data_IF_573065817115
#
_entry.id   IF_573065817115
#
_cell.length_a   1.000
_cell.length_b   1.000
_cell.length_c   1.000
_cell.angle_alpha   90.00
_cell.angle_beta   90.00
_cell.angle_gamma   90.00
#
_symmetry.space_group_name_H-M   'P 1'
#
loop_
_entity.id
_entity.type
_entity.pdbx_description
1 polymer ?
#
# COMPACT_ATOMS: atom_id res chain seq x y z
N UNK A 1 73.65 -38.68 3.02
CA UNK A 1 73.29 -39.53 3.52
C UNK A 1 72.23 -39.55 4.64
N UNK A 2 71.25 -39.05 4.58
CA UNK A 2 70.38 -38.68 5.77
C UNK A 2 69.18 -40.20 6.49
N UNK A 3 69.26 -40.87 7.44
CA UNK A 3 68.26 -41.50 7.51
C UNK A 3 68.50 -41.70 9.30
N UNK A 4 67.25 -41.29 10.06
CA UNK A 4 66.04 -41.51 10.47
C UNK A 4 65.83 -41.82 12.17
N UNK A 5 65.54 -40.67 12.75
CA UNK A 5 65.12 -40.92 13.81
C UNK A 5 63.60 -41.49 14.18
N UNK A 6 63.31 -42.42 14.72
CA UNK A 6 61.78 -42.55 14.87
C UNK A 6 61.65 -42.21 16.60
N UNK A 7 60.70 -41.68 16.63
CA UNK A 7 60.02 -41.22 18.12
C UNK A 7 58.39 -41.15 17.91
N UNK A 8 57.78 -41.19 19.02
CA UNK A 8 56.28 -41.57 18.43
C UNK A 8 55.59 -40.37 18.68
N UNK A 9 54.40 -40.76 17.47
CA UNK A 9 53.09 -40.07 17.93
C UNK A 9 52.38 -39.81 18.95
N UNK A 10 51.61 -38.48 19.32
CA UNK A 10 50.83 -38.32 20.14
C UNK A 10 49.60 -38.18 19.51
N UNK A 11 48.72 -39.00 19.66
CA UNK A 11 47.41 -38.13 19.13
C UNK A 11 46.43 -37.06 20.21
N UNK A 12 46.53 -36.21 19.72
CA UNK A 12 45.67 -35.25 20.22
C UNK A 12 44.46 -35.25 19.93
N UNK A 13 43.22 -35.53 20.63
CA UNK A 13 41.88 -36.02 19.98
C UNK A 13 41.39 -34.59 20.55
N UNK A 14 41.20 -33.65 19.58
CA UNK A 14 40.10 -32.19 20.00
C UNK A 14 38.85 -31.74 19.45
N UNK A 15 38.26 -32.70 21.26
CA UNK A 15 36.35 -32.16 20.91
C UNK A 15 35.95 -31.16 20.90
N UNK A 16 35.83 -30.70 19.80
CA UNK A 16 35.08 -29.19 19.08
C UNK A 16 33.75 -29.11 20.05
N UNK A 17 33.48 -28.88 20.82
CA UNK A 17 32.33 -28.08 21.49
C UNK A 17 31.40 -27.31 20.47
N UNK A 18 30.73 -27.83 20.09
CA UNK A 18 29.11 -27.20 18.92
C UNK A 18 29.02 -26.01 19.94
N UNK A 19 28.89 -24.48 19.46
CA UNK A 19 27.67 -23.53 20.35
C UNK A 19 26.62 -23.08 19.34
N UNK A 20 25.40 -23.43 19.75
CA UNK A 20 24.23 -23.65 19.20
C UNK A 20 24.43 -22.04 18.85
N UNK A 21 24.78 -21.33 17.74
CA UNK A 21 24.32 -19.87 17.15
C UNK A 21 22.72 -19.61 17.12
N UNK A 22 22.32 -19.28 17.98
CA UNK A 22 20.82 -18.90 18.06
C UNK A 22 20.81 -17.17 17.17
N UNK A 23 20.12 -17.73 15.95
CA UNK A 23 19.70 -16.89 15.06
C UNK A 23 18.71 -15.90 15.60
N UNK A 24 18.81 -14.61 16.61
CA UNK A 24 18.36 -13.84 17.03
C UNK A 24 16.89 -13.02 15.53
N UNK A 25 16.00 -13.89 15.30
CA UNK A 25 15.62 -13.39 14.55
C UNK A 25 14.89 -11.61 14.57
N UNK A 26 15.34 -10.78 14.35
CA UNK A 26 15.08 -9.51 14.16
C UNK A 26 13.73 -9.13 14.01
N UNK A 27 12.43 -9.84 15.15
CA UNK A 27 11.09 -9.15 15.23
C UNK A 27 10.86 -7.58 14.58
N UNK A 28 10.79 -7.09 13.14
CA UNK A 28 10.55 -5.62 13.36
C UNK A 28 9.72 -5.31 14.54
N UNK A 29 9.82 -4.33 15.10
CA UNK A 29 8.96 -4.02 15.99
C UNK A 29 7.62 -3.04 15.82
N UNK A 30 6.42 -3.58 15.97
CA UNK A 30 4.78 -3.25 15.34
C UNK A 30 4.90 -1.88 15.46
N UNK A 31 4.08 -1.05 15.28
CA UNK A 31 4.69 0.29 15.11
C UNK A 31 3.26 0.45 16.40
N UNK A 32 3.42 1.48 17.02
CA UNK A 32 2.89 1.38 18.65
C UNK A 32 1.47 2.01 18.07
N UNK A 33 0.28 2.28 18.82
CA UNK A 33 -1.05 2.36 18.66
C UNK A 33 -1.24 4.03 18.01
N UNK A 34 -0.34 4.83 19.13
CA UNK A 34 -0.18 6.20 18.60
C UNK A 34 0.53 6.62 17.84
N UNK A 35 1.25 5.64 16.72
CA UNK A 35 1.50 5.99 15.71
C UNK A 35 0.98 5.57 14.00
N UNK A 36 -0.38 5.52 14.62
CA UNK A 36 -1.84 4.85 13.27
C UNK A 36 -1.81 6.43 13.09
N UNK A 37 -1.99 6.45 11.30
CA UNK A 37 -2.47 7.57 11.08
C UNK A 37 -3.52 7.86 10.03
N UNK A 38 -3.60 6.56 9.18
CA UNK A 38 -4.36 5.99 7.67
C UNK A 38 -4.96 5.00 8.04
N UNK A 39 -6.65 5.09 8.34
CA UNK A 39 -7.84 4.61 8.50
C UNK A 39 -7.96 3.47 6.98
N UNK A 40 -8.11 2.42 7.00
CA UNK A 40 -8.20 1.79 5.70
C UNK A 40 -9.89 1.17 6.00
N UNK A 41 -10.77 1.93 4.92
CA UNK A 41 -12.22 0.94 5.27
C UNK A 41 -12.64 1.00 3.42
N UNK A 42 -13.22 -0.42 3.30
CA UNK A 42 -13.69 -0.86 2.16
C UNK A 42 -14.48 -0.01 2.12
N UNK A 43 -14.69 1.04 0.47
CA UNK A 43 -15.44 1.92 0.17
C UNK A 43 -16.66 1.41 0.33
N UNK A 44 -16.75 0.34 0.01
CA UNK A 44 -18.15 -0.58 -0.37
C UNK A 44 -18.57 -1.57 0.67
N UNK A 45 -19.06 -1.98 1.70
CA UNK A 45 -19.62 -2.55 2.47
C UNK A 45 -21.02 -3.12 2.17
N UNK A 46 -21.47 -4.06 2.55
CA UNK A 46 -22.80 -4.81 2.23
C UNK A 46 -23.39 -5.10 3.45
N UNK A 47 -24.95 -4.95 4.15
CA UNK A 47 -25.84 -4.88 5.07
C UNK A 47 -25.57 -6.13 5.54
N UNK A 48 -24.91 -6.43 7.04
CA UNK A 48 -25.08 -7.53 7.72
C UNK A 48 -24.11 -8.30 7.31
N UNK A 49 -22.95 -8.03 6.35
CA UNK A 49 -21.90 -8.82 5.89
C UNK A 49 -20.59 -8.83 6.89
N UNK A 50 -19.99 -9.81 6.85
CA UNK A 50 -18.46 -9.15 7.24
C UNK A 50 -17.69 -8.48 6.55
N UNK A 51 -17.16 -7.49 7.24
CA UNK A 51 -15.88 -7.09 6.12
C UNK A 51 -14.59 -6.50 7.12
N UNK A 52 -13.55 -6.09 6.62
CA UNK A 52 -12.16 -6.07 7.44
C UNK A 52 -11.87 -4.48 6.96
N UNK A 53 -11.36 -3.77 7.89
CA UNK A 53 -10.32 -2.38 8.27
C UNK A 53 -9.05 -3.26 8.49
N UNK A 54 -8.37 -1.99 7.85
CA UNK A 54 -7.01 -1.63 8.67
C UNK A 54 -6.49 -0.49 9.08
N UNK A 55 -5.94 0.01 9.52
CA UNK A 55 -5.25 1.16 10.44
C UNK A 55 -3.73 0.75 10.07
N UNK A 56 -2.68 1.39 9.36
CA UNK A 56 -1.55 2.13 8.87
C UNK A 56 -0.98 3.49 9.45
N UNK A 57 0.01 3.45 10.18
CA UNK A 57 0.90 4.31 10.57
C UNK A 57 1.62 5.08 9.20
N UNK A 58 2.76 6.26 9.55
CA UNK A 58 2.77 7.11 8.57
C UNK A 58 3.83 6.42 8.08
N UNK A 59 4.76 5.17 7.49
CA UNK A 59 5.50 4.34 7.28
C UNK A 59 4.37 3.24 6.10
N UNK A 60 2.91 3.53 5.77
CA UNK A 60 2.06 2.51 5.50
C UNK A 60 2.27 0.93 6.41
N UNK A 61 2.92 1.09 7.41
CA UNK A 61 2.59 -0.47 7.98
C UNK A 61 1.56 -0.56 9.08
N UNK A 62 0.88 -2.10 9.13
CA UNK A 62 -0.20 -2.00 9.54
C UNK A 62 0.22 -2.14 11.02
N UNK A 63 -0.91 -1.43 11.71
CA UNK A 63 -0.82 -0.46 13.39
C UNK A 63 -1.89 -1.43 14.00
N UNK A 64 -1.12 -2.90 15.14
CA UNK A 64 -2.19 -2.93 16.02
C UNK A 64 -2.88 -2.25 16.98
N UNK A 65 -4.22 -2.70 17.87
CA UNK A 65 -4.63 -1.89 18.97
C UNK A 65 -4.88 -0.66 18.89
N UNK A 66 -5.36 -0.03 17.59
CA UNK A 66 -6.18 1.30 17.46
C UNK A 66 -7.49 0.92 17.33
N UNK A 67 -8.19 2.12 18.43
CA UNK A 67 -10.09 2.27 18.18
C UNK A 67 -10.30 3.02 16.61
N UNK A 68 -10.87 2.19 16.31
CA UNK A 68 -11.72 2.96 15.37
C UNK A 68 -13.32 3.46 15.93
N UNK A 69 -13.49 4.50 15.67
CA UNK A 69 -15.34 5.09 15.94
C UNK A 69 -15.68 5.09 14.99
N UNK A 70 -17.06 4.21 14.72
CA UNK A 70 -18.12 4.52 13.56
C UNK A 70 -19.21 5.77 14.02
N UNK A 71 -19.81 6.50 12.73
CA UNK A 71 -20.54 7.52 13.02
C UNK A 71 -22.19 6.92 13.59
N UNK A 72 -22.46 5.61 13.53
CA UNK A 72 -23.28 5.05 14.02
C UNK A 72 -22.99 4.82 15.92
N UNK A 73 -21.85 5.36 16.73
CA UNK A 73 -21.43 4.91 17.75
C UNK A 73 -20.86 3.77 17.93
N UNK A 74 -20.03 2.76 17.09
CA UNK A 74 -19.61 1.54 17.12
C UNK A 74 -18.46 1.96 17.13
N UNK A 75 -17.31 1.41 18.16
CA UNK A 75 -15.95 1.23 18.15
C UNK A 75 -15.55 -0.53 18.17
N UNK A 76 -14.42 -0.29 17.44
CA UNK A 76 -13.15 -1.48 17.07
C UNK A 76 -12.39 -1.15 17.25
N UNK A 77 -11.56 -2.29 17.90
CA UNK A 77 -10.04 -2.22 18.05
C UNK A 77 -9.31 -3.16 16.89
N UNK A 78 -8.64 -2.97 16.44
CA UNK A 78 -7.33 -3.56 15.63
C UNK A 78 -6.94 -3.98 16.17
N UNK A 79 -6.81 -5.73 15.92
CA UNK A 79 -6.30 -6.92 16.22
C UNK A 79 -4.49 -6.91 16.30
N UNK A 80 -4.00 -8.06 16.12
CA UNK A 80 -2.47 -8.21 16.52
C UNK A 80 -1.78 -7.90 15.13
N UNK A 81 -2.91 -8.06 13.97
CA UNK A 81 -2.34 -7.59 12.14
C UNK A 81 -2.25 -6.02 12.36
N UNK A 82 -2.93 -5.40 13.10
CA UNK A 82 -3.30 -4.20 12.93
C UNK A 82 -4.63 -3.98 11.76
N UNK A 83 -5.40 -5.08 11.61
CA UNK A 83 -6.88 -4.92 10.99
C UNK A 83 -7.73 -5.30 12.44
N UNK A 84 -9.05 -5.13 11.38
CA UNK A 84 -9.66 -5.28 12.31
C UNK A 84 -11.09 -6.14 11.62
N UNK A 85 -12.17 -6.79 12.51
CA UNK A 85 -13.12 -8.14 11.20
C UNK A 85 -14.37 -7.12 11.64
N UNK A 86 -15.31 -7.08 11.32
CA UNK A 86 -16.59 -6.36 11.41
C UNK A 86 -17.58 -6.93 10.92
N UNK A 87 -19.16 -6.54 11.46
CA UNK A 87 -20.13 -6.88 10.59
C UNK A 87 -20.60 -5.77 10.43
N UNK A 88 -20.92 -5.33 9.04
CA UNK A 88 -21.51 -3.98 8.27
C UNK A 88 -22.97 -3.83 9.15
N UNK A 89 -23.41 -2.51 9.33
CA UNK A 89 -24.54 -2.68 9.88
C UNK A 89 -25.72 -2.58 8.36
N UNK A 90 -26.90 -2.91 9.18
CA UNK A 90 -28.10 -3.67 8.19
C UNK A 90 -28.64 -2.10 7.50
N UNK A 91 -28.38 -1.17 7.66
CA UNK A 91 -29.36 0.09 7.28
C UNK A 91 -28.54 0.70 6.12
N UNK A 92 -28.97 0.42 4.72
CA UNK A 92 -28.33 1.22 3.82
C UNK A 92 -27.75 2.51 3.57
N UNK A 93 -26.64 3.13 3.06
CA UNK A 93 -26.40 4.31 3.14
C UNK A 93 -25.14 4.82 3.43
N UNK A 94 -24.23 5.66 4.21
CA UNK A 94 -23.15 5.60 3.88
C UNK A 94 -22.69 6.19 5.62
N UNK A 95 -21.59 5.29 5.90
CA UNK A 95 -21.41 5.62 7.42
C UNK A 95 -19.99 6.23 6.94
N UNK A 96 -19.46 6.89 8.19
CA UNK A 96 -17.92 7.24 8.59
C UNK A 96 -17.34 6.35 9.62
N UNK A 97 -16.14 6.20 9.36
CA UNK A 97 -15.10 5.15 10.57
C UNK A 97 -14.12 6.61 10.44
N UNK A 98 -13.52 6.64 11.60
CA UNK A 98 -12.27 7.60 12.21
C UNK A 98 -11.48 6.97 13.40
N UNK A 99 -9.88 7.17 13.31
CA UNK A 99 -9.02 6.77 14.14
C UNK A 99 -9.38 7.68 15.75
N UNK A 100 -9.84 6.87 16.63
CA UNK A 100 -9.79 7.67 18.12
C UNK A 100 -8.96 8.69 18.14
N UNK A 101 -9.35 9.96 18.92
CA UNK A 101 -8.74 11.03 18.93
C UNK A 101 -8.02 12.18 17.36
N UNK A 102 -8.92 11.29 16.30
CA UNK A 102 -8.80 12.28 14.85
C UNK A 102 -10.46 13.02 14.15
N UNK A 103 -9.71 13.95 13.71
CA UNK A 103 -10.56 14.28 12.81
C UNK A 103 -11.16 14.04 11.64
N UNK A 104 -9.63 13.21 10.68
CA UNK A 104 -10.15 12.40 9.87
C UNK A 104 -11.12 11.90 10.20
N UNK A 105 -12.02 12.01 8.85
CA UNK A 105 -12.57 10.44 8.85
C UNK A 105 -12.76 10.04 7.28
N UNK A 106 -13.06 8.81 7.01
CA UNK A 106 -13.35 7.31 5.93
C UNK A 106 -14.62 7.71 5.81
N UNK A 107 -15.03 7.14 4.52
CA UNK A 107 -16.31 7.25 4.11
C UNK A 107 -16.67 5.84 3.43
N UNK A 108 -17.81 5.29 3.82
CA UNK A 108 -18.09 3.59 2.89
C UNK A 108 -19.74 3.61 2.91
N UNK A 109 -20.11 3.12 1.87
CA UNK A 109 -21.41 3.44 1.42
C UNK A 109 -21.76 1.66 1.86
N UNK A 110 -22.98 1.73 2.59
CA UNK A 110 -23.17 0.21 2.73
C UNK A 110 -24.46 -0.40 1.59
N UNK A 111 -24.13 -1.19 0.96
CA UNK A 111 -25.53 -2.16 -0.20
C UNK A 111 -25.80 -3.02 0.46
N UNK A 112 -27.17 -3.59 -0.29
CA UNK A 112 -28.06 -4.44 -0.13
C UNK A 112 -26.95 -5.95 -0.67
N UNK A 113 -27.38 -6.60 0.07
CA UNK A 113 -27.17 -7.64 -0.23
C UNK A 113 -26.96 -8.64 -1.53
N UNK A 114 -28.30 -8.20 -2.22
CA UNK A 114 -28.24 -8.83 -3.50
C UNK A 114 -27.31 -7.91 -4.49
N UNK A 115 -26.84 -6.89 -4.38
CA UNK A 115 -25.87 -5.97 -5.16
C UNK A 115 -23.97 -6.57 -4.94
N UNK A 116 -24.61 -7.53 -4.42
CA UNK A 116 -22.68 -8.09 -4.24
C UNK A 116 -22.79 -9.62 -4.27
N UNK A 117 -23.99 -10.35 -4.41
CA UNK A 117 -23.53 -11.65 -5.25
C UNK A 117 -23.53 -12.18 -6.25
N UNK A 118 -22.83 -12.93 -6.44
CA UNK A 118 -22.28 -13.64 -7.61
C UNK A 118 -22.22 -15.26 -7.68
N UNK A 119 -22.07 -15.83 -8.76
CA UNK A 119 -21.89 -17.45 -8.95
C UNK A 119 -20.36 -17.60 -8.63
N UNK A 120 -19.39 -16.62 -9.54
CA UNK A 120 -18.03 -16.44 -9.38
C UNK A 120 -17.64 -15.46 -8.83
N UNK A 121 -16.56 -15.11 -8.57
CA UNK A 121 -15.68 -13.95 -8.14
C UNK A 121 -15.70 -13.04 -9.44
N UNK A 122 -16.38 -12.00 -9.45
CA UNK A 122 -15.86 -10.47 -10.74
C UNK A 122 -15.70 -9.40 -10.20
N UNK A 123 -14.29 -9.27 -10.69
CA UNK A 123 -13.16 -7.93 -10.71
C UNK A 123 -14.60 -7.03 -11.70
N UNK A 124 -15.32 -6.25 -10.91
CA UNK A 124 -15.94 -5.29 -12.31
C UNK A 124 -15.05 -3.59 -12.62
N UNK A 125 -14.48 -3.15 -11.36
CA UNK A 125 -13.19 -2.48 -11.99
C UNK A 125 -12.35 -2.62 -11.23
N UNK A 126 -10.66 -2.03 -11.56
CA UNK A 126 -9.52 -2.49 -11.21
C UNK A 126 -8.66 -0.76 -11.64
N UNK A 127 -7.55 -0.59 -11.12
CA UNK A 127 -6.52 0.57 -11.86
C UNK A 127 -6.17 -0.03 -13.24
N UNK A 128 -6.05 0.61 -13.99
CA UNK A 128 -5.32 0.23 -15.63
C UNK A 128 -3.68 0.46 -15.01
N UNK A 129 -3.40 1.52 -13.94
CA UNK A 129 -2.01 1.47 -13.85
C UNK A 129 -2.46 1.91 -12.01
N UNK A 130 -1.13 0.99 -11.39
CA UNK A 130 -0.55 1.14 -10.15
C UNK A 130 0.55 1.49 -9.95
N UNK A 131 0.94 2.03 -9.20
CA UNK A 131 2.05 2.55 -8.45
C UNK A 131 2.77 0.97 -7.64
N UNK A 132 3.56 1.02 -7.75
CA UNK A 132 4.55 -0.32 -7.03
C UNK A 132 4.42 0.41 -5.76
N UNK A 133 4.65 0.91 -4.81
CA UNK A 133 4.61 1.55 -3.63
C UNK A 133 3.70 2.10 -3.07
N UNK A 134 2.59 2.60 -3.72
CA UNK A 134 0.94 2.66 -3.08
C UNK A 134 0.18 1.22 -2.97
N UNK A 135 -0.55 0.77 -2.02
CA UNK A 135 -2.04 0.30 -2.64
C UNK A 135 -3.35 0.82 -3.43
N UNK A 136 -3.85 0.21 -3.71
CA UNK A 136 -4.80 0.36 -4.95
C UNK A 136 -6.19 -0.66 -4.44
N UNK A 137 -7.27 -0.25 -4.91
CA UNK A 137 -8.63 -0.71 -4.80
C UNK A 137 -8.72 -1.49 -6.27
N UNK A 138 -9.45 -2.49 -5.34
CA UNK A 138 -10.73 -3.45 -6.93
C UNK A 138 -12.07 -3.16 -6.18
N UNK A 139 -13.38 -3.05 -7.19
CA UNK A 139 -14.12 -3.44 -7.08
C UNK A 139 -14.76 -4.66 -7.87
N UNK A 140 -15.71 -5.03 -7.20
CA UNK A 140 -16.38 -6.61 -7.74
C UNK A 140 -17.41 -6.98 -6.99
N UNK A 141 -18.08 -8.85 -7.04
CA UNK A 141 -19.10 -9.28 -6.20
C UNK A 141 -18.05 -10.32 -5.59
N UNK A 142 -19.30 -11.17 -4.88
CA UNK A 142 -18.65 -12.56 -4.56
C UNK A 142 -16.86 -12.41 -3.59
N UNK A 143 -16.23 -11.47 -3.49
CA UNK A 143 -14.90 -11.45 -2.34
C UNK A 143 -15.40 -11.84 -1.13
N UNK A 144 -14.53 -11.88 -0.23
CA UNK A 144 -14.45 -12.34 1.03
C UNK A 144 -14.33 -11.26 2.34
N UNK A 145 -15.30 -11.07 3.08
CA UNK A 145 -15.49 -10.13 4.28
C UNK A 145 -14.05 -10.06 4.89
N UNK A 146 -13.94 -11.52 5.15
CA UNK A 146 -12.27 -11.25 5.72
C UNK A 146 -11.02 -11.01 5.04
N UNK A 147 -10.26 -9.91 4.92
CA UNK A 147 -8.97 -10.01 4.15
C UNK A 147 -8.25 -11.23 4.48
N UNK A 148 -8.18 -12.02 4.81
CA UNK A 148 -7.15 -13.32 5.29
C UNK A 148 -8.33 -14.50 4.55
N UNK A 149 -8.77 -14.48 4.02
CA UNK A 149 -10.00 -15.20 3.47
C UNK A 149 -9.59 -15.39 1.73
N UNK A 150 -9.15 -13.87 1.57
CA UNK A 150 -9.15 -13.55 0.27
C UNK A 150 -7.33 -13.95 0.22
N UNK A 151 -7.01 -14.35 -1.42
CA UNK A 151 -5.73 -14.17 -1.76
C UNK A 151 -5.61 -13.60 -3.14
N UNK A 152 -4.82 -12.55 -3.24
CA UNK A 152 -4.85 -11.40 -4.41
C UNK A 152 -3.62 -12.01 -4.73
N UNK A 153 -2.98 -12.32 -6.28
CA UNK A 153 -1.47 -12.77 -6.93
C UNK A 153 -1.33 -11.69 -8.13
N UNK A 154 -0.21 -11.09 -8.36
CA UNK A 154 -0.03 -10.03 -9.10
C UNK A 154 1.37 -10.30 -9.72
N UNK A 155 1.44 -10.12 -11.02
CA UNK A 155 2.43 -11.33 -11.43
C UNK A 155 2.93 -12.97 -10.81
N UNK A 156 1.92 -13.43 -10.34
CA UNK A 156 2.40 -14.89 -9.67
C UNK A 156 2.52 -14.50 -7.95
N UNK A 157 2.67 -13.15 -7.97
CA UNK A 157 3.37 -13.29 -6.33
C UNK A 157 2.44 -12.55 -5.15
N UNK A 158 1.84 -13.09 -4.22
CA UNK A 158 1.29 -12.94 -3.21
C UNK A 158 1.27 -11.30 -3.20
N UNK A 159 0.45 -11.11 -2.91
CA UNK A 159 -0.36 -9.43 -2.75
C UNK A 159 -1.00 -9.73 -1.65
N UNK A 160 -0.85 -8.31 -0.47
CA UNK A 160 -1.54 -7.82 0.95
C UNK A 160 -2.73 -7.55 0.72
N UNK A 161 -3.67 -8.12 1.20
CA UNK A 161 -4.98 -7.37 1.20
C UNK A 161 -5.57 -6.85 2.96
N UNK A 162 -5.48 -5.67 2.20
CA UNK A 162 -5.23 -4.76 4.01
C UNK A 162 -7.21 -4.18 4.51
N UNK A 163 -7.67 -4.19 3.47
CA UNK A 163 -8.92 -4.08 3.99
C UNK A 163 -9.97 -5.14 2.73
N UNK A 164 -11.21 -5.25 3.35
CA UNK A 164 -12.01 -6.36 2.42
C UNK A 164 -13.57 -6.05 2.82
N UNK A 165 -14.44 -6.09 1.46
CA UNK A 165 -15.99 -6.59 1.73
C UNK A 165 -16.05 -7.41 0.89
N UNK A 166 -17.17 -7.92 0.91
CA UNK A 166 -17.72 -8.45 -0.60
C UNK A 166 -17.59 -7.85 -1.67
N UNK A 167 -17.37 -6.81 -1.97
CA UNK A 167 -17.51 -5.84 -2.94
C UNK A 167 -16.25 -4.88 -2.75
N UNK A 168 -15.64 -4.72 -2.18
CA UNK A 168 -14.21 -3.93 -2.51
C UNK A 168 -13.17 -4.69 -1.37
N UNK A 169 -11.92 -4.58 -2.30
CA UNK A 169 -10.67 -5.01 -1.87
C UNK A 169 -9.74 -3.64 -1.93
N UNK A 170 -8.81 -3.52 -0.84
CA UNK A 170 -7.68 -2.84 -0.58
C UNK A 170 -6.48 -3.38 -0.79
N UNK A 171 -5.56 -3.07 -1.91
CA UNK A 171 -4.45 -4.25 -2.48
C UNK A 171 -3.18 -3.69 -1.87
N UNK A 172 -2.15 -4.34 -1.60
CA UNK A 172 -0.89 -3.75 -1.35
C UNK A 172 0.17 -4.54 -2.21
N UNK A 173 0.70 -4.11 -3.47
CA UNK A 173 1.49 -4.94 -4.12
C UNK A 173 2.47 -5.85 -3.59
N UNK A 174 3.13 -6.90 -3.80
CA UNK A 174 4.79 -7.06 -3.16
C UNK A 174 5.60 -5.80 -3.18
N UNK A 175 6.61 -5.89 -2.39
CA UNK A 175 7.62 -5.01 -2.47
C UNK A 175 8.45 -5.49 -3.57
N UNK A 176 9.08 -6.69 -4.41
CA UNK A 176 10.13 -6.96 -5.40
C UNK A 176 9.17 -6.93 -6.44
N UNK A 177 8.08 -6.70 -6.95
CA UNK A 177 8.11 -6.54 -8.14
C UNK A 177 8.51 -5.66 -9.24
N UNK A 178 8.77 -5.89 -10.44
CA UNK A 178 9.15 -5.03 -11.38
C UNK A 178 8.02 -4.44 -12.42
N UNK A 179 8.48 -2.97 -12.29
CA UNK A 179 7.55 -2.21 -12.98
C UNK A 179 7.30 -3.01 -14.42
N UNK A 180 6.14 -2.57 -15.21
CA UNK A 180 5.60 -3.06 -16.40
C UNK A 180 3.97 -3.49 -16.03
N UNK A 181 3.69 -4.12 -17.34
CA UNK A 181 2.53 -5.30 -17.23
C UNK A 181 2.52 -6.13 -16.42
N UNK A 182 1.28 -6.30 -15.71
CA UNK A 182 1.35 -7.64 -14.46
C UNK A 182 -0.14 -7.94 -14.48
N UNK A 183 -0.23 -9.99 -14.84
CA UNK A 183 -1.57 -10.20 -14.64
C UNK A 183 -1.69 -10.51 -12.77
N UNK A 184 -3.07 -9.99 -12.41
CA UNK A 184 -3.74 -10.23 -11.42
C UNK A 184 -4.67 -11.12 -11.27
N UNK A 185 -4.92 -12.05 -10.33
CA UNK A 185 -5.77 -13.19 -9.99
C UNK A 185 -6.38 -12.44 -8.57
N UNK A 186 -7.52 -13.20 -8.39
CA UNK A 186 -8.56 -12.94 -7.23
C UNK A 186 -8.97 -14.03 -6.85
N UNK A 187 -9.31 -14.73 -5.65
CA UNK A 187 -9.49 -15.67 -5.18
C UNK A 187 -10.00 -15.49 -3.97
N UNK A 188 -11.14 -16.05 -3.10
CA UNK A 188 -11.73 -16.62 -1.91
C UNK A 188 -12.30 -17.94 -2.25
N UNK A 189 -11.98 -18.72 -1.48
CA UNK A 189 -12.39 -20.03 -0.57
C UNK A 189 -12.04 -21.20 -2.08
N UNK A 190 -13.19 -21.35 -2.88
CA UNK A 190 -13.01 -22.25 -3.78
C UNK A 190 -13.52 -21.53 -4.92
N UNK A 191 -13.70 -19.96 -5.43
CA UNK A 191 -14.23 -19.39 -5.81
C UNK A 191 -12.47 -18.22 -6.69
N UNK A 192 -12.86 -18.54 -7.68
CA UNK A 192 -11.59 -17.44 -8.50
C UNK A 192 -11.79 -16.26 -9.44
N UNK A 193 -11.07 -15.19 -9.55
CA UNK A 193 -11.97 -14.60 -10.92
C UNK A 193 -11.04 -15.17 -12.13
N UNK A 194 -11.57 -14.68 -13.50
CA UNK A 194 -10.88 -14.69 -14.88
C UNK A 194 -9.55 -13.77 -13.79
N UNK A 195 -8.28 -13.80 -14.42
CA UNK A 195 -7.21 -13.29 -14.18
C UNK A 195 -7.53 -12.09 -15.68
N UNK A 196 -6.72 -10.63 -15.35
CA UNK A 196 -6.51 -9.17 -15.64
C UNK A 196 -4.82 -8.90 -15.69
N UNK A 197 -5.62 -7.91 -16.67
CA UNK A 197 -3.99 -7.08 -16.56
C UNK A 197 -3.90 -5.85 -16.01
N UNK A 198 -3.08 -5.23 -15.17
CA UNK A 198 -2.93 -4.11 -14.63
C UNK A 198 -1.29 -4.04 -15.14
N UNK A 199 -0.56 -2.08 -15.22
CA UNK A 199 0.49 -1.98 -15.28
C UNK A 199 1.03 -1.40 -14.15
N UNK A 200 1.84 -2.05 -13.87
CA UNK A 200 2.84 -1.56 -12.23
C UNK A 200 3.63 -0.41 -12.89
N UNK A 201 3.47 0.47 -12.21
CA UNK A 201 4.80 1.42 -12.44
C UNK A 201 5.99 2.34 -11.45
N UNK A 202 6.77 2.55 -11.62
CA UNK A 202 7.71 3.00 -10.59
C UNK A 202 7.64 4.98 -10.88
N UNK A 203 7.75 5.40 -9.49
CA UNK A 203 7.67 6.85 -9.73
C UNK A 203 9.59 7.53 -9.03
N UNK A 204 9.91 7.63 -9.93
CA UNK A 204 11.45 8.25 -9.29
C UNK A 204 11.53 9.71 -9.37
N UNK A 205 11.64 10.16 -8.16
CA UNK A 205 11.93 11.63 -8.27
C UNK A 205 13.23 11.54 -8.83
N UNK A 206 13.58 12.79 -9.14
CA UNK A 206 14.75 13.00 -9.67
C UNK A 206 14.54 14.71 -9.03
N UNK A 207 15.23 14.95 -7.44
CA UNK A 207 15.51 16.27 -7.06
C UNK A 207 16.57 16.55 -6.14
N UNK A 208 16.92 18.17 -5.72
CA UNK A 208 17.74 18.54 -4.79
C UNK A 208 16.94 18.35 -3.70
N UNK A 209 17.50 17.76 -2.50
CA UNK A 209 17.59 17.51 -0.88
C UNK A 209 17.55 18.54 -0.44
N UNK A 210 18.65 19.87 -0.95
CA UNK A 210 18.59 21.02 0.24
C UNK A 210 18.00 22.02 0.12
N UNK A 211 17.81 22.35 1.56
CA UNK A 211 16.97 23.87 1.87
C UNK A 211 16.78 24.37 0.94
N UNK A 212 15.55 25.16 0.27
CA UNK A 212 15.39 26.22 -0.74
C UNK A 212 15.28 27.49 0.00
N UNK A 213 16.24 28.28 -0.77
CA UNK A 213 16.34 30.12 -0.45
C UNK A 213 14.77 30.84 -0.89
N UNK A 214 14.48 31.26 -0.23
CA UNK A 214 13.59 32.36 -1.00
C UNK A 214 13.79 32.74 -1.98
N UNK A 215 12.94 32.93 -2.80
CA UNK A 215 12.32 33.15 -4.25
C UNK A 215 13.01 32.14 -4.77
N UNK A 216 13.88 30.82 -4.20
CA UNK A 216 14.74 30.01 -5.49
C UNK A 216 13.93 29.21 -5.99
N UNK A 217 14.06 28.48 -7.74
CA UNK A 217 12.99 27.63 -8.04
C UNK A 217 13.63 26.58 -7.67
N UNK A 218 13.06 25.37 -8.28
CA UNK A 218 13.69 24.39 -8.63
C UNK A 218 12.24 23.33 -9.06
N UNK A 219 13.01 22.71 -10.04
CA UNK A 219 12.49 21.64 -10.34
C UNK A 219 12.33 20.31 -9.85
N UNK A 220 11.54 19.73 -10.32
CA UNK A 220 10.98 18.08 -9.47
C UNK A 220 10.43 17.47 -10.51
N UNK A 221 12.04 16.62 -11.44
CA UNK A 221 11.81 15.62 -11.91
C UNK A 221 11.13 14.15 -11.98
N UNK A 222 9.84 13.57 -12.34
CA UNK A 222 9.41 12.11 -11.66
C UNK A 222 9.59 11.63 -13.35
N UNK A 223 10.35 10.67 -13.24
CA UNK A 223 10.94 9.65 -13.71
C UNK A 223 10.02 8.47 -13.56
N UNK A 224 8.72 7.81 -14.93
CA UNK A 224 7.97 7.03 -14.73
C UNK A 224 8.98 5.86 -15.49
N UNK A 225 8.63 4.92 -14.60
CA UNK A 225 9.36 3.36 -15.40
C UNK A 225 7.97 2.58 -15.62
N UNK A 226 7.91 1.37 -16.22
CA UNK A 226 7.28 0.65 -16.18
C UNK A 226 6.22 0.59 -17.54
N UNK A 227 6.08 1.70 -18.22
CA UNK A 227 5.50 2.07 -19.31
C UNK A 227 5.58 3.26 -20.34
N UNK A 228 5.56 3.21 -21.70
CA UNK A 228 5.24 4.42 -22.50
C UNK A 228 4.24 4.81 -22.18
N UNK A 229 3.15 4.64 -22.03
CA UNK A 229 2.16 5.42 -22.09
C UNK A 229 1.90 6.85 -20.79
N UNK A 230 1.63 7.36 -21.24
CA UNK A 230 1.25 9.03 -20.23
C UNK A 230 0.23 8.67 -19.60
N UNK A 231 0.83 9.27 -18.06
CA UNK A 231 0.02 8.86 -16.92
C UNK A 231 0.08 10.42 -16.44
N UNK A 232 -0.91 10.08 -15.69
CA UNK A 232 -1.59 11.88 -14.73
C UNK A 232 -1.11 11.38 -13.56
N UNK A 233 0.03 12.66 -13.17
CA UNK A 233 0.18 12.54 -11.59
C UNK A 233 -0.28 14.30 -10.72
N UNK A 234 -0.55 14.04 -9.86
CA UNK A 234 -0.58 14.90 -8.78
C UNK A 234 0.44 15.42 -8.04
N UNK A 235 0.53 16.66 -7.45
CA UNK A 235 1.34 17.47 -6.69
C UNK A 235 0.89 17.60 -5.80
N UNK A 236 1.22 17.59 -4.68
CA UNK A 236 0.59 18.35 -3.67
C UNK A 236 1.70 18.89 -2.43
N UNK A 237 1.56 20.26 -2.04
CA UNK A 237 2.44 20.84 -1.11
C UNK A 237 2.04 20.29 0.04
N UNK A 238 3.02 20.04 1.33
CA UNK A 238 2.68 19.62 2.63
C UNK A 238 3.67 20.57 3.30
N UNK A 239 4.30 21.40 2.72
CA UNK A 239 4.64 22.68 4.10
C UNK A 239 4.98 23.55 2.95
N UNK A 240 3.33 24.54 3.07
CA UNK A 240 3.36 26.22 1.89
C UNK A 240 3.88 27.07 2.42
N UNK A 241 4.29 26.74 3.90
CA UNK A 241 4.95 28.11 4.74
C UNK A 241 6.23 28.36 4.45
N UNK A 242 7.14 27.53 3.49
CA UNK A 242 8.47 27.30 3.31
C UNK A 242 8.33 27.36 1.67
N UNK A 243 7.44 26.74 0.68
CA UNK A 243 7.59 26.51 -0.59
C UNK A 243 6.60 27.42 -1.11
N UNK A 244 6.20 27.22 -2.19
CA UNK A 244 4.89 27.19 -3.27
C UNK A 244 4.96 26.02 -4.35
N UNK A 245 4.14 25.85 -4.97
CA UNK A 245 3.69 24.73 -6.06
C UNK A 245 3.02 25.76 -6.99
N UNK A 246 4.10 25.95 -8.15
CA UNK A 246 3.86 26.67 -9.67
C UNK A 246 2.38 26.38 -10.02
N UNK A 247 1.67 26.65 -10.29
CA UNK A 247 0.33 26.63 -10.43
C UNK A 247 -0.61 25.70 -9.65
N UNK A 248 -0.68 25.95 -8.80
CA UNK A 248 -1.59 25.58 -7.13
C UNK A 248 -1.13 24.69 -6.52
N UNK A 249 -2.09 24.03 -5.55
CA UNK A 249 -2.08 22.97 -4.88
C UNK A 249 -3.29 22.65 -4.28
N UNK A 250 -3.63 21.48 -5.20
CA UNK A 250 -2.98 20.62 -5.86
C UNK A 250 -2.23 21.21 -7.31
N UNK A 251 -1.48 20.42 -8.14
CA UNK A 251 -1.24 20.48 -8.92
C UNK A 251 -1.11 19.40 -9.78
N UNK A 252 -2.03 18.81 -10.94
CA UNK A 252 -1.99 17.90 -11.73
C UNK A 252 -0.96 18.30 -12.77
N UNK A 253 -0.17 17.31 -13.47
CA UNK A 253 0.42 17.40 -15.03
C UNK A 253 0.49 15.99 -15.51
N UNK A 254 0.21 15.59 -17.10
CA UNK A 254 0.48 14.55 -17.26
C UNK A 254 1.95 14.34 -17.74
N UNK A 255 2.73 13.18 -17.88
CA UNK A 255 4.20 12.91 -17.83
C UNK A 255 4.26 12.99 -19.44
N UNK A 256 5.46 12.80 -19.56
CA UNK A 256 5.61 13.10 -21.30
C UNK A 256 5.50 11.54 -22.09
N UNK A 257 5.28 10.37 -21.61
CA UNK A 257 5.02 9.43 -22.29
C UNK A 257 6.72 8.93 -22.78
N UNK A 258 6.56 7.41 -24.01
CA UNK A 258 7.34 7.46 -24.72
C UNK A 258 8.39 6.44 -23.72
N UNK A 259 9.86 6.29 -24.28
CA UNK A 259 10.45 5.71 -23.65
C UNK A 259 11.22 6.07 -22.12
N UNK A 260 11.37 7.42 -22.41
CA UNK A 260 11.50 8.39 -20.96
C UNK A 260 11.10 8.78 -20.24
N UNK A 261 9.91 9.01 -20.46
CA UNK A 261 8.43 8.92 -19.61
C UNK A 261 8.85 9.82 -18.46
N UNK A 262 8.67 11.20 -18.42
CA UNK A 262 9.15 12.17 -16.81
C UNK A 262 7.62 13.17 -17.08
N UNK A 263 7.41 13.58 -15.82
CA UNK A 263 6.72 14.90 -15.61
C UNK A 263 7.54 15.24 -14.55
N UNK A 264 7.27 16.86 -14.83
CA UNK A 264 7.76 18.24 -14.02
C UNK A 264 7.19 19.02 -13.25
N UNK A 265 7.26 18.98 -12.06
CA UNK A 265 6.95 20.12 -11.36
C UNK A 265 7.84 21.40 -10.90
N UNK A 266 7.47 22.23 -10.47
CA UNK A 266 8.19 23.55 -10.36
C UNK A 266 7.77 24.18 -8.74
N UNK A 267 9.10 24.32 -7.64
CA UNK A 267 8.66 24.75 -6.35
C UNK A 267 9.37 26.13 -6.70
N UNK A 268 8.81 27.11 -5.71
CA UNK A 268 9.33 28.48 -5.48
C UNK A 268 9.38 28.77 -3.95
N UNK A 269 10.43 28.67 -3.19
CA UNK A 269 10.79 29.29 -1.90
C UNK A 269 9.73 30.38 -1.61
N UNK A 270 9.27 30.52 -0.35
CA UNK A 270 8.63 31.48 0.03
C UNK A 270 9.57 31.78 1.38
N UNK A 271 9.84 30.66 1.98
CA UNK A 271 11.05 30.73 3.50
C UNK A 271 12.77 29.92 2.71
N UNK A 272 13.67 30.37 3.70
CA UNK A 272 14.31 29.78 3.32
C UNK A 272 14.13 28.34 4.19
N UNK A 273 14.23 27.53 3.93
CA UNK A 273 14.21 25.75 5.11
C UNK A 273 14.57 24.91 3.96
N UNK A 274 13.76 23.46 4.50
CA UNK A 274 13.32 22.26 3.24
C UNK A 274 11.99 21.84 3.61
N UNK A 275 11.57 21.92 2.64
CA UNK A 275 9.95 21.84 2.10
C UNK A 275 9.58 20.34 1.58
N UNK A 276 8.49 19.49 1.50
CA UNK A 276 7.59 18.53 1.72
C UNK A 276 6.78 18.25 0.25
N UNK A 277 6.68 17.88 -0.84
CA UNK A 277 5.90 17.29 -1.80
C UNK A 277 5.76 16.09 -1.87
N UNK A 278 4.19 15.62 -1.97
CA UNK A 278 4.18 14.82 -2.12
C UNK A 278 3.44 13.93 -3.84
N UNK A 279 4.03 13.46 -4.34
CA UNK A 279 3.67 13.36 -6.02
C UNK A 279 3.40 11.77 -6.35
N UNK A 280 2.20 11.74 -6.11
CA UNK A 280 1.04 9.85 -6.50
C UNK A 280 0.82 10.14 -8.27
N UNK A 281 0.19 9.19 -8.54
CA UNK A 281 -0.51 8.48 -9.45
C UNK A 281 -1.50 9.09 -9.29
N UNK A 282 -2.81 9.80 -9.93
CA UNK A 282 -3.92 9.98 -10.47
C UNK A 282 -4.83 8.76 -10.51
N UNK A 283 -5.34 8.35 -9.71
CA UNK A 283 -5.82 6.91 -10.17
C UNK A 283 -7.03 7.13 -11.09
N UNK A 284 -6.65 5.52 -12.06
CA UNK A 284 -7.65 5.81 -13.23
C UNK A 284 -8.70 4.35 -12.86
N UNK A 285 -9.81 4.11 -12.53
CA UNK A 285 -10.08 2.69 -12.40
C UNK A 285 -10.94 2.81 -13.84
N UNK A 286 -11.14 1.42 -14.26
CA UNK A 286 -11.91 1.02 -15.20
C UNK A 286 -12.18 -0.69 -15.38
N UNK A 287 -12.86 -0.82 -15.98
CA UNK A 287 -12.91 -2.43 -16.65
C UNK A 287 -12.09 -3.60 -16.65
N UNK A 288 -11.59 -3.83 -15.76
CA UNK A 288 -10.51 -4.88 -15.86
C UNK A 288 -10.38 -5.28 -18.13
N UNK A 289 -9.11 -5.61 -18.30
CA UNK A 289 -8.96 -5.97 -19.30
C UNK A 289 -8.16 -7.21 -19.28
#
# INVERSE_FOLDING_TARGET
MFVHGRGPALFFACLLAGVPAHRVSAQQLQPPASGARMLLLPRRIVSGERATLAVLDVHGRLTPGVTVNFSNGDRLTTDATGRALFVAPLNPGVIFGSIAGRTERVATAILWPGEAAAAEIQVSSAPQVASLTDRFELFGRSFCGDADANRVTIAGQPAIVLASSPTSLVVLPPQDLRPGPATVEVSCAKRQSPPFSITLVELELEASSLPLKMGERRALSVRVRGTTAKIALEARNLAPEIAELSGGNPLRASSSGGAENFARFEVVGQKNGSFRISIRLVPSLGRPQ
#
